data_IF_099154912351
#
_entry.id   IF_099154912351
#
_cell.length_a   1.000
_cell.length_b   1.000
_cell.length_c   1.000
_cell.angle_alpha   90.00
_cell.angle_beta   90.00
_cell.angle_gamma   90.00
#
_symmetry.space_group_name_H-M   'P 1'
#
loop_
_entity.id
_entity.type
_entity.pdbx_description
1 polymer ?
#
# COMPACT_ATOMS: atom_id res chain seq x y z
N UNK A 1 -0.72 13.33 -8.49
CA UNK A 1 -1.24 12.17 -8.45
C UNK A 1 0.18 11.28 -8.95
N UNK A 2 -0.04 9.97 -8.63
CA UNK A 2 1.31 9.22 -8.88
C UNK A 2 0.57 8.02 -9.72
N UNK A 3 1.59 7.09 -10.89
CA UNK A 3 1.23 5.83 -11.12
C UNK A 3 1.16 5.28 -10.60
N UNK A 4 0.35 4.43 -10.90
CA UNK A 4 -0.12 3.04 -9.83
C UNK A 4 0.48 1.69 -10.29
N UNK A 5 0.60 0.84 -9.38
CA UNK A 5 0.86 -0.61 -10.18
C UNK A 5 -0.13 -1.47 -9.34
N UNK A 6 -0.70 -2.01 -9.63
CA UNK A 6 -1.25 -3.50 -8.64
C UNK A 6 -0.67 -4.57 -8.30
N UNK A 7 -0.30 -4.81 -7.07
CA UNK A 7 0.48 -5.76 -6.72
C UNK A 7 -0.12 -6.79 -5.05
N UNK A 8 0.51 -8.14 -5.69
CA UNK A 8 -0.40 -9.01 -4.42
C UNK A 8 0.74 -9.53 -4.21
N UNK A 9 1.36 -9.77 -2.43
CA UNK A 9 2.27 -10.58 -2.74
C UNK A 9 1.33 -12.15 -2.35
N UNK A 10 1.31 -12.49 -2.92
CA UNK A 10 1.04 -14.36 -3.32
C UNK A 10 2.32 -14.71 -2.67
N UNK A 11 1.90 -15.70 -2.13
CA UNK A 11 2.76 -16.66 -0.96
C UNK A 11 2.19 -16.85 0.08
N UNK A 12 2.45 -17.19 1.64
CA UNK A 12 2.69 -17.05 2.72
C UNK A 12 4.04 -16.29 2.73
N UNK A 13 3.44 -14.94 3.34
CA UNK A 13 4.55 -14.23 3.96
C UNK A 13 5.83 -14.53 4.58
N UNK A 14 6.74 -14.79 3.46
CA UNK A 14 8.10 -15.48 3.84
C UNK A 14 8.81 -14.88 5.33
N UNK A 15 8.48 -15.10 6.04
CA UNK A 15 9.20 -15.09 7.62
C UNK A 15 7.74 -14.59 8.89
N UNK A 16 7.03 -15.09 8.24
CA UNK A 16 5.73 -14.73 9.40
C UNK A 16 6.09 -15.91 10.49
N UNK A 17 7.19 -16.32 10.39
CA UNK A 17 7.79 -17.45 11.54
C UNK A 17 8.43 -16.47 12.50
N UNK A 18 9.16 -15.28 11.82
CA UNK A 18 9.81 -14.51 12.33
C UNK A 18 8.82 -13.59 14.01
N UNK A 19 7.66 -13.80 13.73
CA UNK A 19 6.75 -13.14 14.22
C UNK A 19 6.56 -14.30 15.77
N UNK A 20 7.10 -14.33 17.27
CA UNK A 20 7.23 -15.12 17.93
C UNK A 20 5.39 -15.50 18.31
N UNK A 21 5.05 -16.57 18.40
CA UNK A 21 3.60 -16.70 18.79
C UNK A 21 3.12 -15.96 20.17
N UNK A 22 4.05 -15.98 21.15
CA UNK A 22 4.19 -15.67 22.31
C UNK A 22 3.40 -13.60 22.34
N UNK A 23 3.70 -13.48 20.75
CA UNK A 23 3.82 -11.35 21.05
C UNK A 23 2.69 -11.40 20.21
N UNK A 24 2.17 -12.66 19.52
CA UNK A 24 0.15 -12.52 18.45
C UNK A 24 -0.63 -12.51 19.87
N UNK A 25 -0.65 -13.14 20.86
CA UNK A 25 -1.66 -13.22 21.83
C UNK A 25 -1.77 -10.93 22.01
N UNK A 26 -0.64 -10.78 21.82
CA UNK A 26 -0.60 -8.96 22.11
C UNK A 26 -1.24 -8.17 20.95
N UNK A 27 -2.27 -7.50 21.12
CA UNK A 27 -2.69 -6.90 19.84
C UNK A 27 -1.74 -6.15 19.65
N UNK A 28 -0.56 -6.05 19.65
CA UNK A 28 0.61 -5.33 19.27
C UNK A 28 1.83 -5.60 19.89
N UNK A 29 2.67 -5.35 18.17
CA UNK A 29 4.06 -5.98 18.24
C UNK A 29 4.62 -4.32 18.88
N UNK A 30 6.32 -4.80 19.67
CA UNK A 30 7.01 -3.73 20.14
C UNK A 30 8.52 -4.30 19.97
N UNK A 31 8.89 -3.07 19.55
CA UNK A 31 10.88 -2.70 19.37
C UNK A 31 10.93 -2.12 19.13
N UNK A 32 11.93 -1.81 20.29
CA UNK A 32 12.42 -0.78 21.15
C UNK A 32 11.57 0.78 21.29
N UNK A 33 12.02 1.53 20.89
CA UNK A 33 10.51 2.72 20.53
C UNK A 33 9.59 2.73 20.26
N UNK A 34 9.24 1.70 19.20
CA UNK A 34 8.04 1.60 18.58
C UNK A 34 7.30 0.51 18.78
N UNK A 35 5.91 0.73 18.74
CA UNK A 35 5.16 -0.25 18.87
C UNK A 35 4.09 0.07 17.82
N UNK A 36 3.53 -1.33 16.99
CA UNK A 36 3.04 -1.21 15.98
C UNK A 36 1.18 -2.25 16.42
N UNK A 37 -0.14 -1.81 16.26
CA UNK A 37 -1.43 -2.26 16.33
C UNK A 37 -2.27 -1.57 15.57
N UNK A 38 -3.50 -1.79 15.75
CA UNK A 38 -4.77 -1.64 14.98
C UNK A 38 -5.07 0.13 16.39
N UNK A 39 -5.40 0.97 15.39
CA UNK A 39 -5.74 1.90 16.22
C UNK A 39 -7.06 1.43 17.40
N UNK A 40 -6.82 2.38 18.31
CA UNK A 40 -8.02 1.71 19.51
C UNK A 40 -9.06 2.80 19.89
N UNK A 41 -9.15 4.12 18.87
CA UNK A 41 -9.99 5.22 19.55
C UNK A 41 -10.08 5.75 18.47
N UNK A 42 -10.77 6.64 18.44
CA UNK A 42 -10.83 8.18 17.67
C UNK A 42 -9.53 9.15 17.40
N UNK A 43 -9.11 9.15 18.56
CA UNK A 43 -8.16 10.12 18.42
C UNK A 43 -7.31 9.30 17.68
N UNK A 44 -6.46 8.23 17.89
CA UNK A 44 -5.10 7.97 17.02
C UNK A 44 -5.93 7.62 15.46
N UNK A 45 -7.20 7.38 15.42
CA UNK A 45 -7.54 7.46 13.96
C UNK A 45 -7.23 8.56 13.12
N UNK A 46 -7.57 9.79 14.17
CA UNK A 46 -7.39 11.34 13.71
C UNK A 46 -5.64 11.45 13.35
N UNK A 47 -5.04 10.83 14.32
CA UNK A 47 -3.49 11.42 14.34
C UNK A 47 -3.02 10.59 13.04
N UNK A 48 -3.69 9.71 12.59
CA UNK A 48 -2.84 8.67 11.71
C UNK A 48 -3.48 9.51 10.45
N UNK A 49 -4.89 10.03 9.92
CA UNK A 49 -5.21 10.88 9.17
C UNK A 49 -4.52 12.32 8.87
N UNK A 50 -4.21 12.66 10.21
CA UNK A 50 -3.53 14.18 10.34
C UNK A 50 -1.92 13.84 9.85
N UNK A 51 -1.41 12.52 10.09
CA UNK A 51 0.03 12.02 9.79
C UNK A 51 -0.17 11.86 8.10
N UNK A 52 -1.10 11.55 7.35
CA UNK A 52 -1.22 11.13 5.99
C UNK A 52 -1.13 12.69 5.02
N UNK A 53 -2.13 13.39 6.25
CA UNK A 53 -2.27 14.78 5.35
C UNK A 53 -0.38 15.72 5.08
N UNK A 54 -0.10 15.31 6.29
CA UNK A 54 1.41 15.77 6.46
C UNK A 54 2.11 15.58 5.63
N UNK A 55 2.35 13.80 5.00
CA UNK A 55 2.82 13.30 4.44
C UNK A 55 2.62 13.45 2.71
N UNK A 56 1.30 13.02 2.72
CA UNK A 56 0.58 12.85 1.08
C UNK A 56 0.21 14.23 0.43
N UNK A 57 0.14 14.73 1.23
CA UNK A 57 -0.39 16.51 0.54
C UNK A 57 0.69 17.39 0.92
N UNK A 58 1.39 17.42 2.23
CA UNK A 58 2.71 18.60 2.18
C UNK A 58 3.91 18.14 1.87
N UNK A 59 4.15 17.06 1.89
CA UNK A 59 5.84 16.70 1.58
C UNK A 59 5.80 16.17 0.29
N UNK A 60 4.65 15.58 -0.50
CA UNK A 60 4.64 14.68 -0.87
C UNK A 60 3.67 15.20 -2.38
N UNK A 61 2.97 15.98 -2.35
CA UNK A 61 1.91 16.83 -3.00
C UNK A 61 1.15 15.93 -4.05
N UNK A 62 1.08 14.88 -3.63
CA UNK A 62 0.17 13.79 -3.71
C UNK A 62 -1.33 13.44 -3.53
N UNK A 63 -1.66 14.10 -2.40
CA UNK A 63 -2.74 14.39 -1.55
C UNK A 63 -4.26 14.22 -1.71
N UNK A 64 -4.73 13.88 -1.45
CA UNK A 64 -6.19 14.39 -1.61
C UNK A 64 -6.62 16.19 -1.37
N UNK A 65 -7.04 16.98 -2.69
CA UNK A 65 -7.19 18.09 -2.69
C UNK A 65 -8.23 18.80 -1.42
N UNK A 66 -9.39 17.63 -1.37
CA UNK A 66 -10.48 18.17 0.00
C UNK A 66 -9.67 18.20 1.33
N UNK A 67 -8.47 17.34 1.55
CA UNK A 67 -7.45 17.46 2.47
C UNK A 67 -6.91 18.38 3.03
N UNK A 68 -6.88 19.52 2.42
CA UNK A 68 -6.47 21.01 2.65
C UNK A 68 -7.80 21.83 3.09
N UNK A 69 -9.06 21.39 3.35
CA UNK A 69 -9.84 22.30 4.24
C UNK A 69 -10.17 21.86 5.70
N UNK A 70 -9.64 20.42 5.57
CA UNK A 70 -9.56 20.06 6.83
C UNK A 70 -7.95 19.28 7.74
N UNK A 71 -7.31 19.62 7.07
CA UNK A 71 -5.69 18.72 7.73
C UNK A 71 -6.20 17.14 7.51
N UNK A 72 -6.60 17.06 7.18
CA UNK A 72 -6.67 15.28 7.27
C UNK A 72 -6.48 14.60 5.65
N UNK A 73 -5.95 13.73 5.61
CA UNK A 73 -6.33 12.89 4.44
C UNK A 73 -7.50 11.87 4.94
N UNK A 74 -8.50 12.08 4.15
CA UNK A 74 -9.75 11.33 4.47
C UNK A 74 -10.26 11.09 3.62
N UNK A 75 -10.88 9.86 2.81
CA UNK A 75 -11.85 9.28 1.87
C UNK A 75 -12.80 8.93 2.50
N UNK A 76 -14.22 8.50 2.10
CA UNK A 76 -15.43 7.67 1.84
C UNK A 76 -14.98 6.18 2.75
N UNK A 77 -13.77 5.76 2.48
CA UNK A 77 -13.16 4.19 2.42
C UNK A 77 -12.51 3.99 4.34
N UNK A 78 -12.63 5.21 4.53
CA UNK A 78 -11.85 5.34 6.04
C UNK A 78 -13.48 5.32 7.66
N UNK A 79 -14.49 5.14 6.69
CA UNK A 79 -15.46 5.14 7.75
C UNK A 79 -15.41 3.97 8.37
N UNK A 80 -15.08 2.68 6.80
CA UNK A 80 -15.31 1.42 7.05
C UNK A 80 -13.77 0.84 7.56
N UNK A 81 -12.53 1.20 7.53
CA UNK A 81 -11.56 0.86 7.15
C UNK A 81 -11.08 0.64 8.94
N UNK A 82 -10.10 -0.42 9.08
CA UNK A 82 -9.31 -0.70 9.79
C UNK A 82 -8.05 0.06 9.56
N UNK A 83 -7.66 1.02 11.01
CA UNK A 83 -6.39 1.80 10.91
C UNK A 83 -5.29 0.49 12.02
N UNK A 84 -3.85 0.57 10.98
CA UNK A 84 -2.85 0.61 11.94
C UNK A 84 -2.04 1.36 12.10
N UNK A 85 -1.54 1.57 13.24
CA UNK A 85 -0.73 2.78 13.72
C UNK A 85 0.75 2.32 14.41
N UNK A 86 1.45 2.81 13.93
CA UNK A 86 3.11 2.75 14.51
C UNK A 86 3.05 4.17 15.62
N UNK A 87 3.36 3.71 16.74
CA UNK A 87 3.86 4.71 18.00
C UNK A 87 4.76 4.62 18.59
N UNK A 88 5.24 5.83 18.47
CA UNK A 88 6.79 5.94 18.94
C UNK A 88 6.56 6.37 20.97
N UNK A 89 6.94 5.24 20.89
CA UNK A 89 6.40 4.97 22.94
C UNK A 89 7.07 6.35 23.50
N UNK A 90 7.80 6.98 23.42
CA UNK A 90 8.51 7.71 24.12
C UNK A 90 7.47 9.05 23.88
N UNK A 91 6.95 9.99 23.04
CA UNK A 91 6.65 10.42 22.97
C UNK A 91 5.03 10.72 22.64
N UNK A 92 4.66 9.08 22.57
CA UNK A 92 2.94 8.27 22.69
C UNK A 92 2.41 9.10 21.34
N UNK A 93 3.05 9.60 19.89
CA UNK A 93 2.78 10.16 18.80
C UNK A 93 2.78 8.95 18.10
N UNK A 94 1.60 8.88 16.78
CA UNK A 94 1.73 8.12 15.41
C UNK A 94 2.49 8.67 14.73
N UNK A 95 3.25 7.61 14.58
CA UNK A 95 4.48 8.31 13.86
C UNK A 95 4.57 7.52 12.13
N UNK A 96 3.74 6.41 12.20
CA UNK A 96 3.60 5.80 10.92
C UNK A 96 1.70 5.53 10.85
N UNK A 97 1.24 4.89 9.72
CA UNK A 97 0.12 4.29 9.45
C UNK A 97 -0.25 3.37 7.76
N UNK A 98 -1.38 2.39 7.96
CA UNK A 98 -1.81 2.36 7.00
C UNK A 98 -3.12 1.96 6.84
N UNK A 99 -3.84 1.80 6.47
CA UNK A 99 -5.13 1.71 6.37
C UNK A 99 -5.30 -0.11 5.90
N UNK A 100 -6.39 -0.72 6.39
CA UNK A 100 -6.43 -1.87 5.95
C UNK A 100 -8.17 -2.25 5.90
N UNK A 101 -8.45 -3.10 4.67
CA UNK A 101 -9.79 -3.00 4.13
C UNK A 101 -9.71 -5.11 3.75
N UNK A 102 -10.76 -5.42 4.51
CA UNK A 102 -11.65 -6.84 4.37
C UNK A 102 -12.60 -6.98 2.82
N UNK A 103 -12.76 -7.99 2.00
CA UNK A 103 -13.98 -7.82 1.04
C UNK A 103 -15.44 -7.98 1.93
N UNK A 104 -15.29 -8.84 2.86
CA UNK A 104 -16.56 -8.01 3.69
C UNK A 104 -16.90 -6.92 4.17
N UNK A 105 -16.07 -5.96 4.73
CA UNK A 105 -15.74 -5.04 4.99
C UNK A 105 -16.57 -3.83 3.87
N UNK A 106 -15.99 -4.23 3.01
CA UNK A 106 -15.83 -3.52 1.46
C UNK A 106 -17.29 -3.93 0.87
N UNK A 107 -18.14 -4.95 1.71
CA UNK A 107 -19.35 -5.41 0.58
C UNK A 107 -19.12 -6.49 -0.84
N UNK A 108 -18.18 -6.79 -1.11
CA UNK A 108 -16.98 -7.44 -2.29
C UNK A 108 -16.67 -6.52 -2.83
N UNK A 109 -16.38 -6.61 -3.93
CA UNK A 109 -14.74 -6.34 -4.99
C UNK A 109 -15.22 -5.14 -4.85
N UNK A 110 -16.15 -4.07 -5.34
CA UNK A 110 -16.12 -3.23 -5.25
C UNK A 110 -16.14 -1.70 -4.19
N UNK A 111 -15.79 -2.25 -2.99
CA UNK A 111 -15.23 -2.05 -1.73
C UNK A 111 -14.06 -1.83 -1.22
N UNK A 112 -13.05 -2.62 -2.10
CA UNK A 112 -11.41 -1.94 -2.07
C UNK A 112 -11.39 -0.89 -3.24
N UNK A 113 -10.51 -0.19 -2.67
CA UNK A 113 -10.28 0.84 -3.38
C UNK A 113 -9.35 0.73 -4.89
N UNK A 114 -9.01 -0.10 -4.62
CA UNK A 114 -7.99 -0.70 -5.78
C UNK A 114 -9.33 -0.77 -7.12
N UNK A 115 -10.39 -1.24 -6.65
CA UNK A 115 -11.27 -1.83 -7.84
C UNK A 115 -11.87 -0.06 -8.53
N UNK A 116 -11.09 0.84 -8.27
CA UNK A 116 -11.75 2.00 -8.77
C UNK A 116 -10.46 2.68 -10.01
N UNK A 117 -9.78 1.95 -10.11
CA UNK A 117 -8.09 2.36 -10.25
C UNK A 117 -8.54 1.08 -11.96
N UNK A 118 -8.84 -0.04 -11.13
CA UNK A 118 -8.26 -1.73 -11.75
C UNK A 118 -9.22 -2.86 -11.93
N UNK A 119 -9.61 -3.26 -12.65
CA UNK A 119 -10.58 -4.39 -12.98
C UNK A 119 -10.26 -5.60 -12.07
N UNK A 120 -10.63 -5.86 -10.91
CA UNK A 120 -10.43 -7.10 -10.08
C UNK A 120 -10.93 -8.23 -10.44
N UNK A 121 -12.03 -8.33 -11.84
CA UNK A 121 -13.00 -9.58 -11.82
C UNK A 121 -11.66 -10.73 -12.38
N UNK A 122 -10.84 -10.38 -13.16
CA UNK A 122 -9.90 -11.47 -13.08
C UNK A 122 -9.04 -12.22 -11.72
N UNK A 123 -9.31 -11.60 -10.55
CA UNK A 123 -8.99 -12.37 -9.57
C UNK A 123 -9.61 -13.14 -8.87
N UNK A 124 -9.50 -14.61 -8.54
CA UNK A 124 -10.29 -15.94 -8.25
C UNK A 124 -10.37 -15.27 -7.04
N UNK A 125 -12.39 -15.49 -7.04
CA UNK A 125 -13.00 -15.36 -5.33
C UNK A 125 -12.25 -15.74 -4.26
N UNK A 126 -11.60 -16.86 -3.78
CA UNK A 126 -10.89 -17.12 -3.16
C UNK A 126 -9.45 -16.10 -3.00
N UNK A 127 -9.08 -15.86 -3.68
CA UNK A 127 -7.99 -15.03 -3.17
C UNK A 127 -8.72 -13.68 -2.98
N UNK A 128 -9.77 -12.66 -3.66
CA UNK A 128 -10.60 -11.91 -2.97
C UNK A 128 -11.05 -11.64 -1.46
N UNK A 129 -11.74 -13.46 -1.65
CA UNK A 129 -12.15 -13.19 -0.37
C UNK A 129 -11.64 -13.48 1.00
N UNK A 130 -10.36 -14.11 0.94
CA UNK A 130 -9.07 -14.32 1.88
C UNK A 130 -7.85 -13.27 1.82
N UNK A 131 -8.53 -12.08 1.18
CA UNK A 131 -7.24 -10.99 0.88
C UNK A 131 -7.57 -9.52 1.90
N UNK A 132 -6.61 -8.76 2.49
CA UNK A 132 -6.68 -7.96 3.10
C UNK A 132 -6.07 -7.30 2.32
N UNK A 133 -6.84 -5.16 1.87
CA UNK A 133 -6.07 -4.34 0.94
C UNK A 133 -5.33 -3.35 2.04
N UNK A 134 -4.14 -3.56 1.50
CA UNK A 134 -3.29 -2.21 1.96
C UNK A 134 -3.47 -0.83 1.50
N UNK A 135 -3.65 0.27 2.28
CA UNK A 135 -3.62 1.35 1.60
C UNK A 135 -3.21 2.59 2.41
N UNK A 136 -2.51 3.77 2.05
CA UNK A 136 -2.48 4.69 2.43
C UNK A 136 -1.47 4.75 3.32
N UNK A 137 -0.09 3.99 3.36
CA UNK A 137 1.28 3.59 3.60
C UNK A 137 2.10 5.12 3.78
N UNK A 138 2.14 4.99 4.95
CA UNK A 138 3.02 6.08 5.45
C UNK A 138 3.68 6.05 6.74
N UNK A 139 4.95 6.99 6.39
CA UNK A 139 5.97 7.38 7.43
C UNK A 139 6.29 8.64 7.88
N UNK A 140 5.94 9.21 9.23
CA UNK A 140 7.06 10.47 9.53
C UNK A 140 8.25 10.90 9.01
N UNK A 141 8.84 11.95 8.17
CA UNK A 141 9.94 11.70 7.98
C UNK A 141 11.37 11.62 8.83
N UNK A 142 11.07 12.01 10.15
CA UNK A 142 11.97 11.70 11.14
C UNK A 142 11.73 10.23 11.54
N UNK A 143 10.86 9.32 11.20
CA UNK A 143 11.31 7.76 11.92
C UNK A 143 11.38 6.84 10.67
N UNK A 144 11.64 7.63 9.26
CA UNK A 144 11.74 6.53 7.97
C UNK A 144 13.12 5.67 8.47
N UNK A 145 13.36 5.19 9.49
CA UNK A 145 14.63 4.13 9.48
C UNK A 145 13.92 2.46 9.42
N UNK A 146 15.54 1.56 9.27
CA UNK A 146 15.19 0.35 9.15
C UNK A 146 13.70 -0.28 10.35
N UNK A 147 14.01 -0.10 11.70
CA UNK A 147 13.16 -0.41 12.50
C UNK A 147 12.07 -0.48 12.57
N UNK A 148 11.54 1.12 12.79
CA UNK A 148 10.08 2.11 11.92
C UNK A 148 9.73 1.11 10.75
N UNK A 149 10.35 0.68 9.57
CA UNK A 149 9.78 0.30 8.51
C UNK A 149 9.72 -1.03 8.64
N UNK A 150 10.43 -1.82 9.15
CA UNK A 150 9.99 -3.36 9.48
C UNK A 150 9.15 -3.31 10.52
N UNK A 151 8.84 -2.59 11.50
CA UNK A 151 8.05 -2.95 12.07
C UNK A 151 6.54 -2.50 11.82
N UNK A 152 6.28 -1.49 10.73
CA UNK A 152 5.50 -1.59 10.35
C UNK A 152 4.41 -2.24 9.24
N UNK A 153 5.45 -3.02 8.55
CA UNK A 153 5.48 -3.93 7.67
C UNK A 153 4.85 -5.67 8.80
N UNK A 154 5.31 -5.43 9.85
CA UNK A 154 4.84 -6.80 10.74
C UNK A 154 3.82 -6.61 11.27
N UNK A 155 3.09 -5.33 10.75
CA UNK A 155 1.65 -4.93 11.45
C UNK A 155 1.10 -5.63 10.17
N UNK A 156 1.63 -5.95 9.08
CA UNK A 156 0.28 -6.72 8.06
C UNK A 156 -0.22 -8.44 7.93
N UNK A 157 0.99 -8.87 9.20
CA UNK A 157 0.86 -9.85 9.95
C UNK A 157 -0.05 -9.58 10.88
N UNK A 158 -0.21 -8.90 11.62
CA UNK A 158 -0.97 -8.39 12.69
C UNK A 158 -2.86 -8.46 11.79
N UNK A 159 -2.71 -7.84 10.55
CA UNK A 159 -3.92 -7.25 9.81
C UNK A 159 -4.46 -8.78 9.51
N UNK A 160 -3.85 -9.76 8.57
CA UNK A 160 -4.10 -11.15 8.50
C UNK A 160 -4.19 -11.95 9.58
N UNK A 161 -3.83 -11.42 10.33
CA UNK A 161 -4.26 -13.05 11.39
C UNK A 161 -5.38 -12.63 11.64
N UNK A 162 -5.60 -11.15 12.32
CA UNK A 162 -6.98 -10.54 12.94
C UNK A 162 -8.37 -10.88 12.12
N UNK A 163 -7.68 -10.19 10.89
CA UNK A 163 -9.04 -11.07 9.90
C UNK A 163 -9.47 -12.34 9.23
N UNK A 164 -8.14 -13.24 10.23
CA UNK A 164 -7.92 -13.91 9.38
C UNK A 164 -8.46 -14.84 7.28
N UNK A 165 -7.23 -13.61 7.22
CA UNK A 165 -6.76 -13.39 5.77
C UNK A 165 -5.69 -14.33 5.36
N UNK A 166 -4.97 -14.47 4.07
CA UNK A 166 -4.25 -14.85 3.86
C UNK A 166 -3.26 -14.07 2.62
N UNK A 167 -4.00 -13.38 2.07
CA UNK A 167 -3.27 -12.45 1.16
C UNK A 167 -3.29 -11.05 1.30
N UNK A 168 -2.31 -10.06 0.82
CA UNK A 168 -2.24 -8.74 0.63
C UNK A 168 -2.54 -8.68 -0.71
N UNK A 169 -3.57 -7.77 -0.65
CA UNK A 169 -3.49 -7.16 -1.86
C UNK A 169 -3.23 -5.15 -1.72
N UNK A 170 -2.82 -4.84 -2.81
CA UNK A 170 -2.71 -3.07 -2.71
C UNK A 170 -2.04 -3.02 -4.23
N UNK A 171 -2.12 -1.14 -4.28
CA UNK A 171 -1.39 -0.59 -5.24
C UNK A 171 0.07 0.11 -4.75
N UNK A 172 0.70 -0.08 -6.02
CA UNK A 172 2.47 0.24 -5.27
C UNK A 172 2.63 1.64 -6.50
N UNK A 173 2.78 3.15 -5.68
CA UNK A 173 2.69 4.45 -6.65
C UNK A 173 3.99 4.35 -6.92
N UNK A 174 4.17 4.76 -8.43
CA UNK A 174 5.63 4.95 -8.74
C UNK A 174 5.78 7.12 -9.11
N UNK A 175 7.22 7.39 -8.21
CA UNK A 175 6.99 8.66 -8.53
C UNK A 175 7.46 9.21 -9.79
N UNK A 176 5.75 9.16 -10.24
CA UNK A 176 6.05 10.02 -11.82
C UNK A 176 4.69 9.80 -12.43
N UNK A 177 4.10 10.61 -13.25
CA UNK A 177 2.87 10.98 -13.98
C UNK A 177 2.90 10.74 -15.77
N UNK A 178 4.43 10.79 -15.93
CA UNK A 178 4.62 10.49 -17.31
C UNK A 178 4.40 8.84 -17.67
N UNK A 179 3.13 9.09 -18.50
CA UNK A 179 3.09 7.46 -18.99
C UNK A 179 4.48 6.65 -19.83
N UNK A 180 5.15 6.91 -20.68
CA UNK A 180 6.50 6.81 -21.03
C UNK A 180 7.56 6.22 -19.75
N UNK A 181 7.59 6.73 -18.71
CA UNK A 181 8.59 6.49 -17.37
C UNK A 181 7.70 5.62 -16.95
N UNK A 182 6.99 5.58 -16.32
CA UNK A 182 5.99 4.26 -15.52
C UNK A 182 5.87 3.26 -16.59
N UNK A 183 5.45 3.19 -17.65
CA UNK A 183 5.38 1.91 -18.52
C UNK A 183 7.26 1.43 -18.53
N UNK A 184 8.31 2.42 -19.16
CA UNK A 184 9.61 1.82 -18.96
C UNK A 184 10.02 1.11 -17.96
N UNK A 185 9.42 1.60 -16.57
CA UNK A 185 9.88 0.90 -15.00
C UNK A 185 8.99 -0.59 -15.27
N UNK A 186 8.08 -0.41 -15.49
CA UNK A 186 7.30 -1.65 -15.56
C UNK A 186 7.69 -2.77 -16.54
N UNK A 187 8.37 -2.05 -17.31
CA UNK A 187 8.85 -2.77 -18.46
C UNK A 187 10.82 -3.80 -18.09
N UNK A 188 11.02 -2.70 -17.02
CA UNK A 188 12.00 -3.44 -16.20
C UNK A 188 11.79 -4.42 -15.50
N UNK A 189 10.65 -3.90 -14.08
CA UNK A 189 10.11 -4.89 -13.18
C UNK A 189 9.74 -6.16 -13.81
N UNK A 190 9.33 -6.42 -15.17
CA UNK A 190 8.42 -7.40 -15.92
C UNK A 190 9.74 -8.16 -16.13
N UNK A 191 10.73 -7.57 -16.71
CA UNK A 191 11.92 -8.59 -17.58
C UNK A 191 12.90 -8.96 -15.71
N UNK A 192 12.59 -8.08 -15.08
CA UNK A 192 13.45 -8.40 -13.65
C UNK A 192 12.37 -9.77 -12.77
N UNK A 193 11.09 -10.38 -13.01
CA UNK A 193 11.13 -11.06 -12.66
C UNK A 193 9.75 -10.56 -11.36
N UNK A 194 9.26 -9.74 -11.36
CA UNK A 194 9.10 -9.29 -11.05
C UNK A 194 7.38 -9.29 -10.84
N UNK A 195 6.57 -9.72 -12.14
CA UNK A 195 5.56 -10.26 -12.73
C UNK A 195 4.73 -11.37 -11.86
N UNK A 196 3.03 -11.05 -11.28
CA UNK A 196 2.57 -12.37 -10.89
C UNK A 196 2.99 -13.70 -12.29
N UNK A 197 2.34 -15.08 -11.60
CA UNK A 197 2.68 -16.19 -12.84
C UNK A 197 1.39 -15.97 -13.55
N UNK A 198 0.53 -15.89 -13.00
CA UNK A 198 -1.16 -16.00 -13.49
C UNK A 198 -2.29 -15.08 -13.56
N UNK A 199 -1.54 -14.10 -12.35
CA UNK A 199 -3.03 -13.07 -12.70
C UNK A 199 -2.46 -12.20 -13.06
N UNK A 200 -3.23 -11.70 -14.17
CA UNK A 200 -3.06 -10.66 -15.03
C UNK A 200 -4.79 -9.83 -14.51
N UNK A 201 -4.67 -8.49 -14.53
CA UNK A 201 -5.45 -7.37 -14.40
C UNK A 201 -4.96 -5.87 -15.17
N UNK A 202 -6.60 -5.69 -15.45
CA UNK A 202 -6.12 -4.03 -16.20
C UNK A 202 -6.57 -3.30 -15.22
N UNK A 203 -6.11 -1.97 -16.07
CA UNK A 203 -6.32 -0.52 -15.52
C UNK A 203 -8.03 -0.43 -16.31
N UNK A 204 -8.55 0.37 -15.70
CA UNK A 204 -10.01 0.61 -15.80
C UNK A 204 -10.05 1.80 -17.25
N UNK A 205 -10.77 1.85 -18.11
CA UNK A 205 -11.11 2.88 -18.95
C UNK A 205 -10.31 4.17 -18.80
N UNK A 206 -10.50 4.87 -17.78
CA UNK A 206 -10.34 6.17 -17.89
C UNK A 206 -9.14 6.17 -16.81
N UNK A 207 -8.41 4.99 -16.49
CA UNK A 207 -6.57 4.97 -15.94
C UNK A 207 -5.57 4.50 -16.49
N UNK A 208 -5.98 4.02 -18.25
CA UNK A 208 -5.55 3.13 -18.96
C UNK A 208 -3.57 4.03 -18.86
N UNK A 209 -2.48 3.45 -18.62
CA UNK A 209 -1.54 3.94 -18.76
C UNK A 209 -1.21 3.88 -20.25
N UNK A 210 -1.00 4.51 -21.43
CA UNK A 210 -0.53 4.21 -22.71
C UNK A 210 1.26 4.52 -22.96
N UNK A 211 1.63 3.80 -22.86
CA UNK A 211 3.45 3.72 -23.32
C UNK A 211 3.70 3.00 -24.75
N UNK A 212 4.64 3.17 -25.21
CA UNK A 212 5.27 2.10 -26.60
C UNK A 212 6.67 2.01 -25.41
N UNK A 213 7.14 0.24 -26.06
CA UNK A 213 8.16 0.37 -25.81
C UNK A 213 9.86 0.69 -26.52
N UNK A 214 10.60 1.20 -25.69
CA UNK A 214 11.33 1.86 -26.69
C UNK A 214 12.89 1.08 -26.42
N UNK A 215 13.61 0.55 -27.44
CA UNK A 215 14.58 -0.20 -27.41
C UNK A 215 15.66 0.67 -26.08
N UNK A 216 15.92 0.06 -25.25
CA UNK A 216 17.23 0.42 -24.37
C UNK A 216 18.48 -0.34 -24.89
N UNK A 217 19.06 1.69 -24.86
CA UNK A 217 20.37 1.56 -25.66
C UNK A 217 21.20 1.11 -24.34
N UNK A 218 20.84 1.15 -23.35
CA UNK A 218 21.53 0.78 -21.74
C UNK A 218 20.56 0.54 -21.22
N UNK A 219 20.75 -0.34 -19.72
CA UNK A 219 19.97 -0.46 -18.75
C UNK A 219 20.14 0.50 -17.76
N UNK A 220 18.57 1.32 -18.04
CA UNK A 220 18.85 2.72 -16.95
C UNK A 220 18.76 1.85 -15.26
N UNK A 221 19.63 3.02 -14.07
CA UNK A 221 18.78 1.91 -13.20
C UNK A 221 17.01 2.01 -12.19
N UNK A 222 16.91 1.43 -12.17
CA UNK A 222 15.55 1.13 -11.80
C UNK A 222 15.52 1.85 -10.52
N UNK A 223 14.65 3.07 -10.78
CA UNK A 223 14.10 4.11 -9.54
C UNK A 223 12.65 4.21 -9.04
N UNK A 224 12.62 3.24 -8.46
CA UNK A 224 10.74 3.29 -7.50
C UNK A 224 11.71 3.72 -5.93
N UNK A 225 10.51 4.09 -5.45
CA UNK A 225 10.10 4.49 -4.03
C UNK A 225 10.62 3.26 -3.19
N UNK A 226 10.86 3.82 -1.88
CA UNK A 226 11.90 2.82 -0.78
C UNK A 226 10.99 1.78 -0.54
N UNK A 227 9.55 2.28 -0.09
CA UNK A 227 8.33 1.31 -0.05
C UNK A 227 8.18 0.40 -0.82
N UNK A 228 8.25 0.77 -2.47
CA UNK A 228 7.97 -0.47 -3.14
C UNK A 228 9.20 -1.05 -3.59
N UNK A 229 10.24 -0.91 -3.35
CA UNK A 229 11.25 -1.11 -2.99
C UNK A 229 11.67 -2.46 -1.49
N UNK A 230 10.97 -2.20 -1.25
CA UNK A 230 10.98 -2.98 0.88
C UNK A 230 9.77 -4.39 0.02
N UNK A 231 8.80 -3.77 -0.93
CA UNK A 231 7.64 -4.72 -1.23
C UNK A 231 8.21 -5.29 -2.32
N UNK A 232 9.24 -5.49 -3.09
CA UNK A 232 9.78 -6.45 -4.01
C UNK A 232 10.77 -7.34 -3.37
N UNK A 233 11.51 -6.56 -2.62
CA UNK A 233 12.31 -7.54 -1.93
C UNK A 233 11.59 -8.50 -0.92
N UNK A 234 10.05 -8.31 -0.47
CA UNK A 234 9.45 -9.78 0.39
C UNK A 234 8.58 -10.34 -0.69
N UNK A 235 8.92 -10.49 -2.09
CA UNK A 235 8.38 -11.18 -2.46
C UNK A 235 6.81 -11.15 -3.17
N UNK A 236 6.51 -9.38 -3.01
CA UNK A 236 5.81 -8.77 -4.39
C UNK A 236 5.66 -9.49 -5.23
N UNK A 237 4.96 -9.38 -5.97
CA UNK A 237 4.19 -9.98 -7.58
C UNK A 237 3.85 -8.65 -7.91
N UNK A 238 3.59 -8.13 -9.10
CA UNK A 238 2.51 -6.92 -10.00
C UNK A 238 1.75 -7.95 -10.79
N UNK A 239 0.94 -7.65 -10.92
CA UNK A 239 -0.50 -8.12 -11.04
C UNK A 239 -0.47 -7.82 -12.45
N UNK A 240 -0.10 -6.71 -13.28
CA UNK A 240 -0.59 -5.80 -14.44
C UNK A 240 -0.26 -4.77 -14.63
N UNK A 241 -0.44 -4.02 -15.50
CA UNK A 241 0.15 -2.78 -16.06
C UNK A 241 -0.16 -1.56 -15.48
N UNK A 242 0.96 0.02 -14.96
CA UNK A 242 0.43 1.10 -14.62
C UNK A 242 -0.69 1.07 -14.81
N UNK A 243 -1.48 2.03 -13.81
CA UNK A 243 -2.92 3.39 -13.84
C UNK A 243 -2.28 4.76 -13.95
N UNK A 244 -2.98 5.75 -14.50
CA UNK A 244 -2.45 6.53 -14.44
C UNK A 244 -4.24 7.42 -14.55
N UNK A 245 -4.63 8.20 -13.87
CA UNK A 245 -5.44 9.06 -13.95
C UNK A 245 -5.35 9.92 -14.76
N UNK A 246 -6.22 9.94 -15.77
CA UNK A 246 -6.01 11.11 -16.73
C UNK A 246 -6.73 12.32 -16.61
N UNK A 247 -7.44 12.32 -15.56
CA UNK A 247 -8.49 13.63 -15.09
C UNK A 247 -7.65 14.72 -14.44
N UNK A 248 -6.67 14.73 -14.18
CA UNK A 248 -5.05 15.30 -13.11
C UNK A 248 -4.59 16.63 -14.20
N UNK A 249 -4.85 16.16 -15.18
CA UNK A 249 -4.57 17.65 -16.32
C UNK A 249 -5.82 18.82 -16.24
N UNK A 250 -6.17 19.26 -15.22
CA UNK A 250 -6.68 20.63 -15.14
C UNK A 250 -5.97 21.63 -14.04
#
# INVERSE_FOLDING_TARGET
>A
MSATILATPIGTIPNLSLVEPSSLSAREIIKGRYAVRFARNSAEIAAALKLRYEVFNLELGAGLASSFLTGRDFDEFDLTSQHVVLIDRPSGKVVGTYRVRTYEIGGGTQGFPTSREFDLTPLPHEVLANAIEVGRVCLAKAHRNSTAQILLWKGLALGLMQNNKRHVLGFLSLATQDPMEAGRIFDQLSRAGHMHAEIRIRPRTGYKCLWYRMPEKRPSELVVPSLFRMCLRLGTKLCGPPAINASSER
#
